data_IF_883771145046
#
_entry.id   IF_883771145046
#
_cell.length_a   1.000
_cell.length_b   1.000
_cell.length_c   1.000
_cell.angle_alpha   90.00
_cell.angle_beta   90.00
_cell.angle_gamma   90.00
#
_symmetry.space_group_name_H-M   'P 1'
#
loop_
_entity.id
_entity.type
_entity.pdbx_description
1 polymer ?
#
# COMPACT_ATOMS: atom_id res chain seq x y z
N UNK A 1 -13.09 16.32 -3.83
CA UNK A 1 -13.15 17.32 -5.17
C UNK A 1 -12.85 16.12 -6.24
N UNK A 2 -11.73 15.38 -6.68
CA UNK A 2 -12.01 14.51 -7.96
C UNK A 2 -13.04 14.00 -7.84
N UNK A 3 -13.09 13.01 -6.92
CA UNK A 3 -14.63 12.37 -6.98
C UNK A 3 -15.59 13.12 -7.36
N UNK A 4 -15.82 14.26 -6.78
CA UNK A 4 -17.02 14.97 -7.13
C UNK A 4 -16.87 15.67 -8.62
N UNK A 5 -16.14 15.94 -9.38
CA UNK A 5 -15.89 16.24 -10.71
C UNK A 5 -16.15 14.66 -11.50
N UNK A 6 -15.98 14.09 -11.24
CA UNK A 6 -16.34 12.40 -12.02
C UNK A 6 -17.17 11.87 -12.11
N UNK A 7 -17.68 12.29 -10.48
CA UNK A 7 -19.19 11.70 -10.44
C UNK A 7 -20.74 12.77 -10.81
N UNK A 8 -20.12 14.20 -10.66
CA UNK A 8 -21.42 15.36 -10.97
C UNK A 8 -21.10 16.15 -12.06
N UNK A 9 -19.76 15.73 -12.16
CA UNK A 9 -19.38 16.94 -13.91
C UNK A 9 -18.51 17.88 -13.32
N UNK A 10 -17.93 18.51 -13.96
CA UNK A 10 -16.90 20.26 -13.43
C UNK A 10 -17.89 21.24 -12.86
N UNK A 11 -19.13 21.57 -13.65
CA UNK A 11 -20.35 22.38 -13.33
C UNK A 11 -20.62 22.30 -11.51
N UNK A 12 -20.59 21.53 -11.21
CA UNK A 12 -21.19 21.10 -9.60
C UNK A 12 -19.80 21.35 -8.99
N UNK A 13 -18.35 20.88 -9.64
CA UNK A 13 -17.26 21.13 -8.67
C UNK A 13 -16.69 23.02 -8.69
N UNK A 14 -17.23 23.31 -9.92
CA UNK A 14 -17.19 25.07 -9.67
C UNK A 14 -18.08 25.57 -8.62
N UNK A 15 -19.34 24.85 -8.57
CA UNK A 15 -20.07 25.62 -8.02
C UNK A 15 -19.83 25.42 -6.62
N UNK A 16 -19.10 24.30 -6.28
CA UNK A 16 -18.59 23.83 -5.29
C UNK A 16 -17.10 24.85 -4.48
N UNK A 17 -16.61 24.51 -5.34
CA UNK A 17 -15.46 25.65 -5.54
C UNK A 17 -15.82 27.20 -4.50
N UNK A 18 -16.50 27.67 -5.50
CA UNK A 18 -17.43 29.11 -5.41
C UNK A 18 -18.12 29.45 -3.68
N UNK A 19 -18.34 28.18 -3.57
CA UNK A 19 -19.02 27.91 -2.17
C UNK A 19 -17.92 27.76 -1.18
N UNK A 20 -17.03 27.09 -1.21
CA UNK A 20 -16.04 27.18 -0.17
C UNK A 20 -15.45 28.84 -0.32
N UNK A 21 -14.97 29.52 -1.37
CA UNK A 21 -14.51 31.09 -1.10
C UNK A 21 -15.88 31.84 -0.65
N UNK A 22 -16.62 31.86 -0.67
CA UNK A 22 -18.25 32.36 0.16
C UNK A 22 -17.93 32.14 1.35
N UNK A 23 -17.85 30.71 1.73
CA UNK A 23 -17.93 30.77 3.32
C UNK A 23 -16.42 31.17 4.02
N UNK A 24 -15.20 30.94 3.33
CA UNK A 24 -14.12 31.78 3.72
C UNK A 24 -13.77 32.88 3.95
N UNK A 25 -14.67 33.61 2.77
CA UNK A 25 -14.74 35.25 3.02
C UNK A 25 -15.72 35.45 4.52
N UNK A 26 -16.02 34.37 5.30
CA UNK A 26 -16.77 34.74 6.72
C UNK A 26 -15.31 34.31 7.58
N UNK A 27 -14.68 33.78 7.91
CA UNK A 27 -13.42 33.18 8.24
C UNK A 27 -12.35 34.01 8.12
N UNK A 28 -11.64 34.39 6.97
CA UNK A 28 -10.82 35.45 6.67
C UNK A 28 -11.16 37.27 7.20
N UNK A 29 -10.03 37.22 8.17
CA UNK A 29 -10.49 39.07 8.29
C UNK A 29 -9.80 40.08 7.32
N UNK A 30 -9.89 41.00 7.99
CA UNK A 30 -9.35 42.07 6.68
C UNK A 30 -7.46 41.65 6.77
N UNK A 31 -7.10 41.59 7.36
CA UNK A 31 -5.33 41.46 7.67
C UNK A 31 -4.72 40.30 6.46
N UNK A 32 -5.92 39.22 6.86
CA UNK A 32 -5.09 38.00 6.40
C UNK A 32 -5.43 38.08 4.45
N UNK A 33 -4.39 37.33 4.35
CA UNK A 33 -4.54 37.27 2.26
C UNK A 33 -5.28 35.64 2.51
N UNK A 34 -6.34 35.63 1.18
CA UNK A 34 -7.05 34.43 0.85
C UNK A 34 -6.29 34.57 -0.66
N UNK A 35 -6.17 33.24 -0.89
CA UNK A 35 -5.84 33.07 -2.80
C UNK A 35 -6.46 31.78 -3.12
N UNK A 36 -6.64 31.69 -4.38
CA UNK A 36 -6.77 30.57 -4.86
C UNK A 36 -5.16 30.46 -5.94
N UNK A 37 -4.66 29.52 -5.79
CA UNK A 37 -3.21 29.20 -6.40
C UNK A 37 -3.91 28.13 -7.40
N UNK A 38 -4.35 26.84 -7.52
CA UNK A 38 -4.41 26.43 -8.61
C UNK A 38 -5.70 25.43 -8.45
N UNK A 39 -6.40 24.78 -9.57
CA UNK A 39 -7.15 23.80 -9.01
C UNK A 39 -8.10 23.97 -7.99
N UNK A 40 -8.11 23.01 -7.07
CA UNK A 40 -8.52 22.76 -5.43
C UNK A 40 -7.60 23.68 -4.63
N UNK A 41 -6.42 23.86 -4.86
CA UNK A 41 -5.69 24.40 -3.79
C UNK A 41 -5.59 25.85 -3.28
N UNK A 42 -5.61 26.64 -2.22
CA UNK A 42 -5.95 27.44 -1.61
C UNK A 42 -4.84 27.81 -0.57
N UNK A 43 -4.33 29.22 -0.84
CA UNK A 43 -3.40 29.74 0.28
C UNK A 43 -4.17 30.87 1.12
N UNK A 44 -3.06 31.02 2.40
CA UNK A 44 -4.46 31.98 3.52
C UNK A 44 -2.94 32.27 4.09
N UNK A 45 -2.14 33.72 3.87
CA UNK A 45 -1.37 34.13 4.43
C UNK A 45 -1.80 34.86 5.88
N UNK A 46 -1.26 34.79 7.00
CA UNK A 46 -1.72 35.42 8.08
C UNK A 46 -0.18 36.56 8.71
N UNK A 47 -0.68 37.76 8.13
CA UNK A 47 0.51 38.58 8.90
C UNK A 47 0.24 39.07 9.92
N UNK A 48 1.46 39.22 10.85
CA UNK A 48 2.02 40.21 11.83
C UNK A 48 2.02 38.84 13.21
N UNK A 49 1.82 38.02 12.63
CA UNK A 49 2.00 36.95 14.24
C UNK A 49 2.95 37.10 15.47
N UNK A 50 2.71 36.69 16.34
CA UNK A 50 3.93 36.80 17.49
C UNK A 50 5.33 36.65 17.22
N UNK A 51 6.13 37.15 17.95
CA UNK A 51 7.58 36.45 17.46
C UNK A 51 7.71 35.77 18.48
N UNK A 52 7.13 34.84 19.50
CA UNK A 52 7.26 33.27 20.07
C UNK A 52 6.63 32.90 19.04
N UNK A 53 7.94 31.52 18.79
CA UNK A 53 6.84 30.79 17.67
C UNK A 53 6.29 29.54 18.79
N UNK A 54 5.74 29.18 20.01
CA UNK A 54 4.67 28.63 20.05
C UNK A 54 3.89 29.33 20.27
N UNK A 55 3.48 30.74 20.86
CA UNK A 55 2.31 31.14 20.42
C UNK A 55 1.73 31.50 19.16
N UNK A 56 2.52 32.05 18.02
CA UNK A 56 2.40 31.80 16.63
C UNK A 56 1.86 30.30 16.09
N UNK A 57 2.38 29.24 16.58
CA UNK A 57 1.67 27.85 16.51
C UNK A 57 -0.05 27.73 17.40
N UNK A 58 0.04 28.57 18.49
CA UNK A 58 -1.37 28.10 18.56
C UNK A 58 -2.27 28.92 18.29
N UNK A 59 -1.83 30.34 17.63
CA UNK A 59 -2.86 30.81 16.80
C UNK A 59 -3.56 30.82 15.51
N UNK A 60 -2.21 29.93 15.06
CA UNK A 60 -2.43 29.26 13.68
C UNK A 60 -3.35 27.91 14.13
N UNK A 61 -3.00 26.70 15.07
CA UNK A 61 -3.94 25.89 15.46
C UNK A 61 -5.28 26.20 15.61
N UNK A 62 -5.42 27.38 16.62
CA UNK A 62 -6.91 27.92 16.29
C UNK A 62 -7.59 28.12 15.51
N UNK A 63 -7.05 29.24 14.39
CA UNK A 63 -7.04 29.03 12.73
C UNK A 63 -7.53 28.22 12.16
N UNK A 64 -6.81 27.35 12.39
CA UNK A 64 -7.39 25.92 11.67
C UNK A 64 -8.74 25.40 11.78
N UNK A 65 -8.42 25.42 13.68
CA UNK A 65 -9.87 24.55 14.20
C UNK A 65 -10.65 25.63 13.56
N UNK A 66 -10.99 26.62 13.56
CA UNK A 66 -11.54 28.10 13.23
C UNK A 66 -12.68 27.69 11.63
N UNK A 67 -11.15 26.99 10.68
CA UNK A 67 -11.48 26.61 9.67
C UNK A 67 -12.62 25.08 9.68
N UNK A 68 -11.72 24.55 10.31
CA UNK A 68 -12.32 23.13 10.32
C UNK A 68 -14.15 22.91 11.13
N UNK A 69 -13.95 23.30 11.97
CA UNK A 69 -15.67 23.85 12.58
C UNK A 69 -16.76 24.04 11.69
N UNK A 70 -15.92 25.19 10.64
CA UNK A 70 -17.01 26.21 9.86
C UNK A 70 -17.12 25.18 8.76
N UNK A 71 -16.32 23.98 8.43
CA UNK A 71 -16.54 22.83 6.82
C UNK A 71 -17.51 21.69 7.70
N UNK A 72 -17.72 21.93 8.98
CA UNK A 72 -18.08 20.54 9.44
C UNK A 72 -19.45 20.33 8.74
N UNK A 73 -20.13 21.63 8.93
CA UNK A 73 -21.28 21.90 8.01
C UNK A 73 -21.51 21.45 6.90
N UNK A 74 -22.15 20.66 6.21
CA UNK A 74 -21.99 20.73 4.77
C UNK A 74 -22.64 21.75 3.69
N UNK A 75 -21.84 21.81 2.58
CA UNK A 75 -22.28 23.04 1.57
C UNK A 75 -23.48 22.26 0.75
N UNK A 76 -24.70 23.16 0.74
CA UNK A 76 -26.23 22.61 -0.27
C UNK A 76 -26.09 23.49 -1.80
N UNK A 77 -26.03 22.01 -2.09
CA UNK A 77 -26.02 22.39 -3.89
C UNK A 77 -26.82 21.97 -4.68
N UNK A 78 -28.32 22.80 -5.07
CA UNK A 78 -29.36 22.42 -5.80
C UNK A 78 -29.85 21.23 -5.10
N UNK A 79 -30.08 21.53 -3.62
CA UNK A 79 -30.61 20.49 -2.88
C UNK A 79 -29.70 19.43 -2.03
N UNK A 80 -28.68 19.17 -3.07
CA UNK A 80 -27.85 18.01 -2.39
C UNK A 80 -26.78 18.86 -1.62
N UNK A 81 -26.00 17.89 -0.33
CA UNK A 81 -25.38 18.25 0.76
C UNK A 81 -24.12 17.60 0.36
N UNK A 82 -22.96 18.39 0.36
CA UNK A 82 -21.71 18.34 0.39
C UNK A 82 -20.59 18.69 1.56
N UNK A 83 -20.16 17.52 2.14
CA UNK A 83 -19.03 17.34 3.19
C UNK A 83 -17.83 17.06 2.49
N UNK A 84 -17.22 18.56 2.85
CA UNK A 84 -15.62 18.98 2.85
C UNK A 84 -14.48 18.28 3.58
N UNK A 85 -13.69 17.92 3.34
CA UNK A 85 -12.30 18.05 4.21
C UNK A 85 -11.40 18.62 3.56
N UNK A 86 -10.58 19.59 4.43
CA UNK A 86 -9.44 20.21 4.30
C UNK A 86 -7.58 19.44 5.04
N UNK A 87 -6.32 19.45 3.52
CA UNK A 87 -5.55 19.00 4.19
C UNK A 87 -4.80 20.23 4.22
N UNK A 88 -4.15 20.53 5.46
CA UNK A 88 -3.42 22.02 5.52
C UNK A 88 -1.97 21.90 6.19
N UNK A 89 -1.07 22.31 4.94
CA UNK A 89 0.57 22.46 5.27
C UNK A 89 0.53 23.88 5.83
N UNK A 90 1.24 23.72 7.08
CA UNK A 90 1.39 24.95 7.55
C UNK A 90 3.28 25.61 7.48
N UNK A 91 3.44 26.96 7.33
CA UNK A 91 4.62 27.42 7.32
C UNK A 91 4.87 28.39 7.84
N UNK A 92 5.28 28.41 9.18
CA UNK A 92 5.95 29.93 9.98
C UNK A 92 6.97 30.21 9.35
N UNK A 93 7.29 31.77 9.20
CA UNK A 93 8.50 32.07 8.20
C UNK A 93 8.35 33.68 8.66
N UNK A 94 9.56 34.04 9.15
CA UNK A 94 10.12 35.58 8.71
C UNK A 94 10.82 36.29 7.35
N UNK A 95 10.19 37.21 7.55
CA UNK A 95 10.52 38.41 6.11
C UNK A 95 12.14 38.37 5.65
N UNK A 96 13.02 37.37 6.58
CA UNK A 96 14.53 37.85 6.22
C UNK A 96 14.95 36.07 6.02
N UNK A 97 14.06 35.17 6.09
CA UNK A 97 14.94 33.71 6.10
C UNK A 97 14.06 32.92 4.47
N UNK A 98 12.97 33.62 3.77
CA UNK A 98 12.93 33.01 2.74
C UNK A 98 12.36 33.50 1.89
N UNK A 99 12.56 33.19 0.03
CA UNK A 99 11.66 33.77 -0.83
C UNK A 99 10.48 33.29 -0.80
N UNK A 100 9.10 33.94 -1.33
CA UNK A 100 7.73 33.78 -1.45
C UNK A 100 7.68 32.51 -1.81
N UNK A 101 8.28 31.67 -3.11
CA UNK A 101 8.38 30.80 -3.65
C UNK A 101 8.57 29.56 -2.47
N UNK A 102 10.11 30.05 -1.77
CA UNK A 102 10.03 28.56 -0.67
C UNK A 102 9.22 28.61 0.23
N UNK A 103 8.62 29.90 0.96
CA UNK A 103 7.44 29.78 1.50
C UNK A 103 6.19 28.99 1.55
N UNK A 104 5.62 29.19 -0.35
CA UNK A 104 4.55 28.55 -0.74
C UNK A 104 5.28 27.18 -0.64
N UNK A 105 6.36 26.30 -1.57
CA UNK A 105 7.09 25.26 -1.38
C UNK A 105 7.02 24.04 0.03
N UNK A 106 7.47 25.16 1.00
CA UNK A 106 7.14 24.46 2.02
C UNK A 106 6.21 24.50 2.69
N UNK A 107 5.34 24.72 2.43
CA UNK A 107 3.88 24.98 2.82
C UNK A 107 3.12 23.51 2.08
N UNK A 108 3.56 23.63 0.64
CA UNK A 108 3.05 22.26 -0.19
C UNK A 108 3.50 21.14 0.25
N UNK A 109 4.83 21.29 1.22
CA UNK A 109 5.57 20.57 1.72
C UNK A 109 4.75 19.59 2.88
N UNK A 110 4.69 20.69 3.93
CA UNK A 110 4.05 20.49 4.97
C UNK A 110 2.60 19.70 4.81
N UNK A 111 1.15 20.30 3.63
CA UNK A 111 0.58 19.96 2.88
C UNK A 111 0.50 18.47 2.53
N UNK A 112 1.36 18.13 1.98
CA UNK A 112 1.61 16.80 1.39
C UNK A 112 2.20 15.43 2.32
N UNK A 113 2.87 15.89 3.62
CA UNK A 113 3.00 15.17 4.42
C UNK A 113 2.11 14.91 5.76
N UNK A 114 1.05 16.04 5.60
CA UNK A 114 -0.49 16.34 6.04
C UNK A 114 -0.97 15.30 5.67
N UNK A 115 -1.37 14.66 4.16
CA UNK A 115 -1.96 14.63 3.45
C UNK A 115 -1.34 12.56 3.79
N UNK A 116 -0.22 12.35 3.94
CA UNK A 116 0.35 10.97 3.91
C UNK A 116 -0.67 10.22 5.22
N UNK A 117 -0.25 11.54 6.35
CA UNK A 117 -0.65 10.84 7.71
C UNK A 117 -1.96 10.75 7.45
N UNK A 118 -3.06 11.62 7.48
CA UNK A 118 -4.48 11.44 7.15
C UNK A 118 -5.06 12.73 6.39
N UNK A 119 -6.11 12.25 5.31
CA UNK A 119 -6.94 13.21 5.10
C UNK A 119 -7.68 13.61 5.95
N UNK A 120 -7.68 15.07 5.74
CA UNK A 120 -8.71 16.21 6.48
C UNK A 120 -7.53 16.66 7.61
N UNK A 121 -6.30 16.52 7.51
CA UNK A 121 -5.59 16.81 8.71
C UNK A 121 -4.53 18.24 8.61
N UNK A 122 -3.92 18.55 9.34
CA UNK A 122 -2.66 19.90 9.35
C UNK A 122 -1.50 19.05 9.95
N UNK A 123 -0.62 19.73 9.55
CA UNK A 123 0.71 19.85 9.54
C UNK A 123 1.37 20.97 9.86
N UNK A 124 2.53 21.30 10.84
CA UNK A 124 3.50 22.46 10.42
C UNK A 124 5.18 21.67 9.83
N UNK A 125 5.53 22.71 8.55
CA UNK A 125 6.50 22.20 8.02
C UNK A 125 7.74 22.13 8.89
N UNK A 126 8.22 20.96 8.90
CA UNK A 126 9.92 21.34 9.32
C UNK A 126 10.76 20.92 8.53
N UNK A 127 11.97 21.42 8.38
CA UNK A 127 12.94 21.39 8.22
C UNK A 127 13.40 18.97 6.93
N UNK A 128 12.78 18.39 7.92
CA UNK A 128 12.94 17.11 8.01
C UNK A 128 11.97 17.08 6.39
N UNK A 129 10.82 17.72 6.75
CA UNK A 129 10.19 16.98 5.25
C UNK A 129 10.91 17.46 4.35
N UNK A 130 11.33 18.67 3.51
CA UNK A 130 12.01 18.97 2.42
C UNK A 130 13.33 17.98 2.28
N UNK A 131 13.80 17.13 3.21
CA UNK A 131 14.90 16.55 2.57
C UNK A 131 14.19 14.82 2.41
N UNK A 132 12.76 14.64 2.77
CA UNK A 132 12.23 13.48 2.84
C UNK A 132 12.03 13.70 1.47
N UNK A 133 11.16 14.60 1.04
CA UNK A 133 10.98 14.65 -0.52
C UNK A 133 11.60 14.86 -1.44
N UNK A 134 13.42 15.41 -1.20
CA UNK A 134 14.20 15.14 -2.09
C UNK A 134 14.61 13.56 -2.32
N UNK A 135 14.63 12.87 -1.22
CA UNK A 135 15.19 11.59 -1.19
C UNK A 135 14.23 10.80 -2.01
N UNK A 136 12.73 10.90 -1.77
CA UNK A 136 11.63 10.30 -2.99
C UNK A 136 11.87 10.09 -3.83
N UNK A 137 12.22 11.31 -4.55
CA UNK A 137 12.33 12.24 -5.74
C UNK A 137 14.03 11.57 -6.18
N UNK A 138 14.63 11.51 -5.45
CA UNK A 138 16.00 10.42 -5.64
C UNK A 138 16.16 9.28 -5.66
N UNK A 139 14.88 8.47 -5.00
CA UNK A 139 14.53 7.03 -5.02
C UNK A 139 13.57 6.67 -5.92
N UNK A 140 12.78 7.45 -6.66
CA UNK A 140 11.65 6.95 -7.88
C UNK A 140 12.92 7.22 -8.99
N UNK A 141 13.98 8.53 -9.52
CA UNK A 141 14.46 8.52 -10.38
C UNK A 141 15.82 7.34 -10.36
N UNK A 142 16.04 6.80 -9.37
CA UNK A 142 16.79 5.58 -9.39
C UNK A 142 16.23 4.27 -9.49
N UNK A 143 14.57 3.99 -9.11
CA UNK A 143 14.41 2.97 -9.70
C UNK A 143 13.92 2.69 -11.39
N UNK A 144 13.96 4.46 -11.84
CA UNK A 144 14.15 4.46 -13.10
C UNK A 144 15.37 3.83 -13.80
N UNK A 145 16.47 3.94 -13.02
CA UNK A 145 17.32 3.70 -13.68
C UNK A 145 17.81 2.21 -13.71
N UNK A 146 17.57 1.59 -12.06
CA UNK A 146 17.90 0.18 -11.48
C UNK A 146 16.86 -0.62 -12.60
N UNK A 147 15.45 0.13 -13.04
CA UNK A 147 14.74 -1.24 -14.11
C UNK A 147 15.46 -0.70 -15.15
N UNK A 148 16.56 -0.41 -15.89
CA UNK A 148 16.95 -0.28 -16.81
C UNK A 148 18.49 -0.89 -16.87
N UNK A 149 19.47 -1.21 -15.83
CA UNK A 149 20.60 -1.73 -15.63
C UNK A 149 20.24 -3.05 -14.91
N UNK A 150 19.14 -3.79 -14.67
CA UNK A 150 19.14 -5.07 -13.99
C UNK A 150 19.50 -4.94 -12.62
N UNK A 151 19.27 -3.85 -12.05
CA UNK A 151 19.64 -3.61 -10.17
C UNK A 151 18.90 -4.40 -9.36
N UNK A 152 17.91 -4.55 -10.20
CA UNK A 152 16.23 -5.63 -9.44
C UNK A 152 17.04 -7.38 -9.28
N UNK A 153 16.78 -7.90 -8.13
CA UNK A 153 16.59 -9.21 -8.15
C UNK A 153 15.02 -9.98 -7.45
N UNK A 154 15.13 -10.87 -7.80
CA UNK A 154 13.77 -11.56 -6.69
C UNK A 154 14.49 -12.66 -6.25
N UNK A 155 13.80 -12.71 -4.60
CA UNK A 155 14.46 -13.76 -3.64
C UNK A 155 13.04 -14.56 -3.64
N UNK A 156 12.90 -15.58 -2.87
CA UNK A 156 12.28 -16.76 -3.06
C UNK A 156 11.68 -16.81 -1.36
N UNK A 157 10.86 -16.98 -0.81
CA UNK A 157 10.80 -17.39 0.60
C UNK A 157 9.86 -18.39 0.53
N UNK A 158 10.21 -19.53 0.94
CA UNK A 158 9.51 -21.21 1.11
C UNK A 158 8.20 -20.88 2.08
N UNK A 159 7.19 -21.20 1.37
CA UNK A 159 5.71 -21.19 2.20
C UNK A 159 5.66 -22.88 2.19
N UNK A 160 5.26 -22.89 3.98
CA UNK A 160 5.03 -24.35 4.32
C UNK A 160 3.60 -24.99 4.49
N UNK A 161 3.00 -26.41 5.01
CA UNK A 161 2.10 -26.78 5.46
C UNK A 161 2.91 -27.02 7.19
N UNK A 162 1.70 -26.70 7.73
CA UNK A 162 2.23 -26.60 9.16
C UNK A 162 2.32 -28.77 9.83
N UNK A 163 1.12 -29.24 9.42
CA UNK A 163 1.19 -30.32 9.91
C UNK A 163 2.39 -31.36 8.84
N UNK A 164 2.72 -31.50 7.96
CA UNK A 164 3.81 -32.02 7.16
C UNK A 164 5.45 -31.59 6.86
N UNK A 165 5.37 -30.20 7.13
CA UNK A 165 6.56 -29.52 6.98
C UNK A 165 7.66 -29.18 5.48
N UNK A 166 6.37 -29.21 4.59
CA UNK A 166 6.78 -29.61 3.30
C UNK A 166 6.29 -28.23 2.57
N UNK A 167 7.21 -27.84 1.65
CA UNK A 167 7.81 -26.31 0.90
C UNK A 167 5.43 -26.98 0.05
N UNK A 168 5.39 -26.18 -0.10
CA UNK A 168 3.93 -26.02 -0.47
C UNK A 168 4.09 -24.67 -1.45
N UNK A 169 4.77 -23.81 -1.51
CA UNK A 169 4.60 -22.74 -2.36
C UNK A 169 6.09 -21.64 -1.95
N UNK A 170 6.05 -20.57 -2.78
CA UNK A 170 7.14 -19.56 -2.19
C UNK A 170 6.20 -18.49 -2.72
N UNK A 171 6.90 -17.25 -1.92
CA UNK A 171 6.18 -15.57 -2.02
C UNK A 171 8.02 -15.21 -3.22
N UNK A 172 7.64 -14.82 -4.24
CA UNK A 172 8.52 -13.58 -5.15
C UNK A 172 8.71 -12.41 -4.44
N UNK A 173 9.78 -12.02 -3.65
CA UNK A 173 10.12 -11.00 -2.66
C UNK A 173 10.78 -9.97 -3.65
N UNK A 174 11.08 -8.87 -4.33
CA UNK A 174 12.00 -8.44 -4.87
C UNK A 174 13.09 -7.46 -4.22
N UNK A 175 14.42 -7.48 -4.68
CA UNK A 175 15.55 -7.14 -3.75
C UNK A 175 15.64 -5.94 -4.82
N UNK A 176 16.45 -4.97 -4.05
CA UNK A 176 17.49 -3.68 -4.92
C UNK A 176 18.97 -3.82 -4.30
N UNK A 177 19.46 -4.28 -5.36
CA UNK A 177 21.16 -3.94 -5.38
C UNK A 177 21.70 -2.84 -6.04
N UNK A 178 21.45 -1.65 -5.36
CA UNK A 178 21.96 0.02 -5.77
C UNK A 178 23.16 0.18 -5.61
N UNK A 179 24.49 0.58 -7.22
CA UNK A 179 25.72 0.14 -7.08
C UNK A 179 26.32 1.03 -6.47
N UNK A 180 25.77 2.07 -5.68
CA UNK A 180 26.80 2.94 -4.45
C UNK A 180 26.08 2.94 -3.51
N UNK A 181 24.67 2.64 -2.89
CA UNK A 181 24.08 2.50 -1.65
C UNK A 181 24.00 1.45 -1.62
N UNK A 182 24.74 0.13 -1.83
CA UNK A 182 24.08 -1.51 -1.69
C UNK A 182 22.69 -1.52 -1.33
N UNK A 183 22.63 -2.79 -0.69
CA UNK A 183 20.97 -3.27 -0.68
C UNK A 183 20.23 -2.44 0.00
N UNK A 184 19.08 -1.61 -0.67
CA UNK A 184 18.36 -1.01 -0.28
C UNK A 184 17.12 -1.92 -0.13
N UNK A 185 16.10 -2.08 1.10
CA UNK A 185 14.81 -2.58 1.62
C UNK A 185 13.42 -2.68 1.18
N UNK A 186 13.07 -3.43 0.80
CA UNK A 186 11.48 -3.02 -0.20
C UNK A 186 11.00 -1.82 0.68
N UNK A 187 11.01 -1.90 2.19
CA UNK A 187 10.17 -1.03 3.07
C UNK A 187 10.02 0.59 2.60
N UNK A 188 11.96 0.91 2.08
CA UNK A 188 12.03 2.13 1.83
C UNK A 188 11.65 2.76 0.36
N UNK A 189 11.51 1.40 -0.70
CA UNK A 189 11.45 2.21 -2.34
C UNK A 189 9.93 1.40 -2.73
N UNK A 190 9.18 0.67 -2.18
CA UNK A 190 8.03 0.20 -2.51
C UNK A 190 7.01 1.32 -1.90
N UNK A 191 6.99 1.50 -0.89
CA UNK A 191 6.24 3.32 -0.78
C UNK A 191 6.31 3.72 -2.19
N UNK A 192 7.30 4.55 -2.06
CA UNK A 192 7.61 5.58 -3.33
C UNK A 192 7.46 5.22 -4.52
N UNK A 193 7.30 4.25 -4.67
CA UNK A 193 7.29 3.79 -5.83
C UNK A 193 5.05 3.74 -5.95
N UNK A 194 4.87 2.93 -5.21
CA UNK A 194 3.16 2.65 -5.16
C UNK A 194 2.69 5.03 -5.07
N UNK A 195 3.52 5.46 -4.44
CA UNK A 195 3.17 6.60 -4.60
C UNK A 195 3.63 7.87 -6.13
N UNK A 196 4.69 7.57 -6.97
CA UNK A 196 5.18 8.03 -7.60
C UNK A 196 4.32 7.61 -9.13
N UNK A 197 3.83 6.47 -8.77
CA UNK A 197 3.28 5.87 -10.18
C UNK A 197 4.12 4.81 -10.96
N UNK A 198 5.50 4.56 -9.89
CA UNK A 198 6.58 3.82 -10.87
C UNK A 198 6.29 2.03 -10.68
N UNK A 199 5.33 1.95 -9.32
CA UNK A 199 5.46 0.55 -8.64
C UNK A 199 4.87 -0.13 -10.12
N UNK A 200 4.05 0.68 -11.24
CA UNK A 200 3.35 -0.29 -12.28
C UNK A 200 4.51 -0.87 -13.14
N UNK A 201 5.44 0.11 -13.43
CA UNK A 201 6.70 -0.41 -14.05
C UNK A 201 7.31 -1.65 -13.52
N UNK A 202 7.62 -1.61 -12.00
CA UNK A 202 8.66 -2.62 -11.41
C UNK A 202 7.66 -3.84 -10.88
N UNK A 203 6.72 -3.51 -11.28
CA UNK A 203 5.73 -4.95 -10.78
C UNK A 203 5.76 -5.89 -12.63
N UNK A 204 5.33 -4.77 -13.55
CA UNK A 204 5.73 -5.66 -14.65
C UNK A 204 6.84 -6.06 -15.27
N UNK A 205 8.64 -5.88 -14.25
CA UNK A 205 9.39 -6.37 -14.41
C UNK A 205 9.09 -7.37 -13.52
N UNK A 206 8.89 -7.11 -12.31
CA UNK A 206 8.57 -8.72 -11.18
C UNK A 206 8.33 -10.15 -11.95
N UNK A 207 6.57 -9.29 -12.30
CA UNK A 207 5.64 -10.47 -13.23
C UNK A 207 6.93 -11.15 -13.83
N UNK A 208 7.88 -10.62 -14.89
CA UNK A 208 8.29 -10.83 -16.03
C UNK A 208 9.25 -11.99 -15.62
N UNK A 209 10.34 -11.37 -14.44
CA UNK A 209 11.09 -12.10 -13.72
C UNK A 209 10.78 -12.93 -13.48
N UNK A 210 9.68 -13.34 -12.64
CA UNK A 210 9.23 -14.08 -11.58
C UNK A 210 8.52 -15.57 -12.50
N UNK A 211 7.83 -15.37 -13.48
CA UNK A 211 7.46 -15.80 -14.44
C UNK A 211 8.35 -16.83 -15.58
N UNK A 212 9.12 -15.98 -15.78
CA UNK A 212 10.19 -16.60 -16.46
C UNK A 212 11.33 -17.19 -15.13
N UNK A 213 11.06 -17.06 -14.27
CA UNK A 213 11.88 -17.96 -13.01
C UNK A 213 11.17 -19.34 -12.64
N UNK A 214 10.31 -19.09 -12.96
CA UNK A 214 8.86 -20.31 -12.75
C UNK A 214 8.81 -21.35 -13.81
N UNK A 215 9.17 -20.49 -14.83
CA UNK A 215 8.85 -21.52 -16.50
C UNK A 215 10.46 -21.79 -16.49
N UNK A 216 12.09 -21.53 -16.05
CA UNK A 216 13.13 -22.50 -15.72
C UNK A 216 12.40 -23.66 -14.55
N UNK A 217 12.05 -23.03 -13.68
CA UNK A 217 11.68 -24.27 -12.53
C UNK A 217 11.20 -25.53 -13.33
N UNK A 218 10.12 -25.18 -14.23
CA UNK A 218 9.24 -26.16 -14.25
C UNK A 218 9.83 -27.35 -15.38
N UNK A 219 10.81 -26.32 -16.28
CA UNK A 219 11.39 -27.42 -17.25
C UNK A 219 12.97 -27.98 -17.23
N UNK A 220 13.41 -27.61 -15.63
CA UNK A 220 14.25 -28.05 -15.30
C UNK A 220 13.98 -29.26 -14.02
N UNK A 221 12.22 -29.32 -13.58
CA UNK A 221 12.28 -30.74 -12.28
C UNK A 221 11.24 -31.00 -13.42
N UNK A 222 10.88 -31.54 -14.80
CA UNK A 222 9.90 -31.82 -15.66
C UNK A 222 8.68 -31.64 -15.33
N UNK A 223 8.01 -31.21 -14.43
CA UNK A 223 6.83 -30.60 -13.79
C UNK A 223 7.42 -29.35 -12.74
N UNK A 224 6.21 -28.71 -12.50
CA UNK A 224 6.90 -27.52 -11.49
C UNK A 224 6.05 -28.51 -10.35
N UNK A 225 7.48 -28.06 -9.48
CA UNK A 225 7.04 -28.74 -7.51
C UNK A 225 6.48 -28.81 -6.78
N UNK A 226 6.04 -27.34 -7.17
CA UNK A 226 5.18 -26.79 -5.87
C UNK A 226 3.71 -26.36 -6.43
N UNK A 227 2.79 -25.99 -4.85
CA UNK A 227 1.61 -25.55 -5.90
C UNK A 227 1.64 -24.47 -6.39
N UNK A 228 2.40 -23.18 -6.01
CA UNK A 228 2.26 -21.76 -6.58
C UNK A 228 3.51 -21.29 -6.16
N UNK A 229 3.86 -20.23 -7.26
CA UNK A 229 4.72 -18.73 -6.68
C UNK A 229 3.57 -17.10 -6.57
N UNK A 230 3.75 -16.90 -5.25
CA UNK A 230 2.92 -15.61 -5.06
C UNK A 230 3.51 -14.90 -5.44
N UNK A 231 2.61 -14.05 -6.04
CA UNK A 231 3.66 -12.61 -6.23
C UNK A 231 2.61 -11.43 -6.07
N UNK A 232 3.18 -10.41 -4.69
CA UNK A 232 2.56 -8.93 -4.95
C UNK A 232 2.50 -8.07 -5.68
N UNK A 233 0.97 -7.94 -5.48
CA UNK A 233 0.15 -6.66 -6.49
C UNK A 233 -0.40 -5.59 -5.76
N UNK A 234 0.33 -4.41 -6.24
CA UNK A 234 -0.11 -3.16 -5.77
C UNK A 234 -1.76 -2.94 -5.95
N UNK A 235 -2.32 -2.49 -5.06
CA UNK A 235 -4.06 -1.75 -5.52
C UNK A 235 -3.19 -1.00 -7.07
N UNK A 236 -2.65 -0.48 -6.78
CA UNK A 236 -2.78 0.69 -8.22
C UNK A 236 -2.46 0.21 -9.52
N UNK A 237 -1.84 -0.81 -9.32
CA UNK A 237 -1.24 -1.49 -11.05
C UNK A 237 -2.71 -2.73 -11.12
N UNK A 238 -3.51 -3.00 -10.27
CA UNK A 238 -4.42 -4.24 -9.71
C UNK A 238 -5.68 -3.72 -10.50
N UNK A 239 -5.39 -2.73 -10.06
CA UNK A 239 -6.57 -1.30 -10.20
C UNK A 239 -6.43 -0.73 -11.97
N UNK A 240 -5.53 -0.97 -12.99
CA UNK A 240 -5.32 -0.44 -14.22
C UNK A 240 -6.21 -1.35 -14.89
N UNK A 241 -6.78 -0.63 -16.36
CA UNK A 241 -7.64 -0.95 -17.38
C UNK A 241 -6.22 -1.85 -17.69
N UNK A 242 -6.96 -3.41 -18.64
CA UNK A 242 -5.85 -4.00 -18.81
C UNK A 242 -5.06 -4.77 -18.70
N UNK A 243 -5.01 -4.93 -17.46
CA UNK A 243 -4.21 -5.85 -15.89
C UNK A 243 -4.36 -6.99 -16.23
N UNK A 244 -5.56 -7.56 -16.67
CA UNK A 244 -5.66 -9.12 -17.05
C UNK A 244 -4.87 -8.92 -18.56
N UNK A 245 -5.53 -8.38 -19.32
CA UNK A 245 -4.64 -8.73 -20.82
C UNK A 245 -3.37 -8.77 -20.92
N UNK A 246 -2.67 -8.18 -19.89
CA UNK A 246 -1.47 -7.72 -19.73
C UNK A 246 -0.68 -9.22 -19.11
N UNK A 247 -1.48 -8.82 -18.11
CA UNK A 247 -0.91 -10.80 -17.45
C UNK A 247 -1.09 -12.00 -18.36
N UNK A 248 -2.15 -12.02 -19.09
CA UNK A 248 -2.14 -13.38 -19.84
C UNK A 248 -1.33 -13.19 -21.08
N UNK A 249 -0.63 -11.51 -21.54
CA UNK A 249 -0.11 -11.69 -23.12
C UNK A 249 1.40 -12.16 -21.78
N UNK A 250 2.05 -11.95 -21.08
CA UNK A 250 2.91 -12.54 -20.06
C UNK A 250 3.11 -14.12 -20.17
N UNK A 251 1.83 -14.25 -19.67
CA UNK A 251 1.97 -16.18 -19.25
C UNK A 251 1.95 -16.61 -20.46
N UNK A 252 0.94 -16.47 -21.81
CA UNK A 252 1.17 -17.04 -22.78
C UNK A 252 2.82 -16.93 -23.25
N UNK A 253 3.21 -15.78 -23.08
CA UNK A 253 4.74 -15.40 -23.91
C UNK A 253 5.58 -16.33 -23.32
N UNK A 254 5.62 -16.86 -22.09
CA UNK A 254 6.40 -17.60 -21.24
C UNK A 254 6.28 -19.12 -21.16
N UNK A 255 4.89 -19.26 -21.83
CA UNK A 255 4.03 -21.25 -21.00
C UNK A 255 4.03 -21.35 -20.45
N UNK A 256 3.78 -20.77 -19.19
CA UNK A 256 3.41 -20.58 -18.24
C UNK A 256 2.43 -21.54 -17.58
N UNK A 257 1.94 -22.29 -16.79
CA UNK A 257 1.07 -22.48 -16.43
C UNK A 257 0.11 -21.33 -15.36
N UNK A 258 -0.53 -21.03 -15.43
CA UNK A 258 -1.23 -19.74 -14.75
C UNK A 258 -1.48 -20.43 -13.29
N UNK A 259 -1.83 -21.61 -12.71
CA UNK A 259 -2.22 -22.87 -12.08
C UNK A 259 -0.90 -22.36 -11.01
N UNK A 260 0.29 -21.99 -11.12
CA UNK A 260 1.67 -22.12 -10.90
C UNK A 260 1.48 -20.54 -10.05
N UNK A 261 0.77 -19.64 -9.98
CA UNK A 261 0.99 -18.30 -9.89
C UNK A 261 -0.21 -17.83 -8.87
N UNK A 262 0.19 -17.65 -7.67
CA UNK A 262 -0.84 -16.81 -7.19
C UNK A 262 -0.85 -15.58 -7.06
N UNK A 263 -1.56 -14.57 -7.09
CA UNK A 263 -1.59 -13.24 -6.83
C UNK A 263 -2.06 -12.53 -4.99
N UNK A 264 -1.38 -11.98 -4.93
CA UNK A 264 -1.79 -11.47 -3.61
C UNK A 264 -1.85 -10.31 -3.73
N UNK A 265 -3.15 -9.40 -2.74
CA UNK A 265 -3.70 -8.14 -2.80
C UNK A 265 -4.09 -8.44 -1.53
N UNK A 266 -3.58 -7.04 -0.74
CA UNK A 266 -3.61 -6.47 0.30
C UNK A 266 -5.57 -6.15 0.56
N UNK A 267 -6.11 -6.31 1.57
CA UNK A 267 -6.98 -6.20 2.33
C UNK A 267 -7.97 -4.74 1.73
N UNK A 268 -7.06 -3.75 1.78
CA UNK A 268 -7.47 -2.42 1.61
C UNK A 268 -7.54 -2.21 0.35
N UNK A 269 -6.76 -2.79 -0.64
CA UNK A 269 -6.75 -2.48 -2.20
C UNK A 269 -7.47 -3.36 -2.63
N UNK A 270 -8.39 -4.19 -2.20
CA UNK A 270 -9.45 -4.99 -2.89
C UNK A 270 -10.80 -4.01 -2.38
N UNK A 271 -10.64 -3.28 -1.35
CA UNK A 271 -11.78 -2.36 -0.45
C UNK A 271 -11.75 -1.28 -1.39
N UNK A 272 -11.25 -0.98 -2.34
CA UNK A 272 -11.15 0.40 -3.22
C UNK A 272 -12.30 0.42 -4.27
N UNK A 273 -12.41 -0.70 -4.63
CA UNK A 273 -13.13 -0.52 -6.01
C UNK A 273 -13.45 -2.64 -5.93
N UNK A 274 -14.20 -3.14 -4.78
CA UNK A 274 -15.01 -4.20 -4.39
C UNK A 274 -15.29 -4.89 -5.91
N UNK A 275 -16.01 -3.94 -6.70
CA UNK A 275 -16.61 -4.82 -8.11
C UNK A 275 -15.94 -4.83 -9.12
N UNK A 276 -14.93 -4.01 -9.56
CA UNK A 276 -13.51 -4.65 -9.91
C UNK A 276 -12.69 -5.42 -9.61
N UNK A 277 -12.59 -5.52 -8.84
CA UNK A 277 -11.92 -6.38 -7.88
C UNK A 277 -12.42 -7.55 -8.18
N UNK A 278 -13.47 -7.78 -7.43
CA UNK A 278 -14.36 -9.29 -7.93
C UNK A 278 -14.28 -9.47 -9.52
N UNK A 279 -14.66 -8.67 -10.67
CA UNK A 279 -14.85 -9.13 -11.61
C UNK A 279 -13.38 -9.65 -12.09
N UNK A 280 -12.68 -8.91 -12.01
CA UNK A 280 -11.02 -9.25 -12.09
C UNK A 280 -10.40 -10.52 -11.85
N UNK A 281 -10.83 -10.98 -10.52
CA UNK A 281 -10.33 -12.08 -10.00
C UNK A 281 -11.07 -13.42 -10.54
N UNK A 282 -12.59 -13.31 -10.52
CA UNK A 282 -13.24 -14.46 -10.87
C UNK A 282 -12.51 -14.49 -12.51
N UNK A 283 -12.43 -13.42 -13.49
CA UNK A 283 -11.68 -13.53 -14.90
C UNK A 283 -10.36 -14.46 -14.82
N UNK A 284 -9.29 -14.17 -13.97
CA UNK A 284 -8.22 -14.75 -13.51
C UNK A 284 -8.31 -15.93 -13.19
N UNK A 285 -9.02 -16.32 -12.33
CA UNK A 285 -9.08 -17.56 -11.95
C UNK A 285 -9.98 -18.50 -13.10
N UNK A 286 -10.70 -17.92 -14.00
CA UNK A 286 -11.31 -18.82 -15.27
C UNK A 286 -10.16 -19.19 -15.79
N UNK A 287 -8.88 -18.20 -15.76
CA UNK A 287 -7.90 -18.90 -16.60
C UNK A 287 -6.68 -20.18 -15.56
N UNK A 288 -6.89 -19.95 -14.50
CA UNK A 288 -6.16 -21.30 -13.50
C UNK A 288 -5.48 -20.21 -12.50
N UNK A 289 -5.54 -19.07 -12.48
CA UNK A 289 -4.53 -18.59 -10.94
C UNK A 289 -5.15 -18.38 -9.78
N UNK A 290 -4.48 -18.66 -9.21
CA UNK A 290 -4.96 -18.48 -7.46
C UNK A 290 -4.20 -16.99 -7.06
N UNK A 291 -5.29 -16.86 -6.03
CA UNK A 291 -5.33 -15.51 -4.99
C UNK A 291 -5.38 -16.08 -3.47
N UNK A 292 -4.60 -14.77 -3.01
CA UNK A 292 -4.84 -14.28 -1.65
C UNK A 292 -5.19 -13.13 -1.53
N UNK A 293 -5.22 -13.14 0.31
CA UNK A 293 -5.13 -11.65 0.34
C UNK A 293 -4.35 -11.39 1.74
N UNK A 294 -3.83 -10.74 0.93
CA UNK A 294 -2.52 -9.91 2.64
C UNK A 294 -2.88 -8.52 3.32
N UNK A 295 -2.01 -9.01 4.34
CA UNK A 295 -2.42 -8.14 5.62
C UNK A 295 -3.76 -8.27 6.20
N UNK A 296 -3.75 -9.12 5.99
CA UNK A 296 -5.59 -9.78 6.83
C UNK A 296 -5.77 -8.93 8.27
N UNK A 297 -6.43 -8.50 8.33
CA UNK A 297 -6.99 -8.53 9.93
C UNK A 297 -6.28 -7.14 10.66
N UNK A 298 -5.60 -5.80 9.55
CA UNK A 298 -5.10 -5.00 9.50
C UNK A 298 -5.81 -3.97 9.40
N UNK A 299 -6.69 -4.04 8.31
CA UNK A 299 -8.11 -3.04 7.97
C UNK A 299 -9.29 -3.37 8.73
N UNK A 300 -10.59 -2.57 7.96
CA UNK A 300 -11.86 -2.72 8.33
C UNK A 300 -12.08 -4.07 7.31
N UNK A 301 -12.15 -4.94 7.69
CA UNK A 301 -13.35 -6.01 6.90
C UNK A 301 -14.32 -6.10 7.22
N UNK A 302 -15.34 -5.95 6.06
CA UNK A 302 -16.76 -6.54 6.26
C UNK A 302 -16.52 -8.34 5.84
N UNK A 303 -17.27 -9.19 6.96
CA UNK A 303 -17.32 -10.18 7.00
C UNK A 303 -18.28 -10.33 5.97
N UNK A 304 -19.80 -9.32 5.44
CA UNK A 304 -20.08 -9.78 4.54
C UNK A 304 -19.81 -9.90 2.88
N UNK A 305 -18.45 -8.92 2.50
CA UNK A 305 -17.51 -8.64 1.66
C UNK A 305 -17.08 -10.22 1.08
N UNK A 306 -16.31 -10.51 2.55
CA UNK A 306 -15.19 -11.68 2.19
C UNK A 306 -16.30 -12.82 2.00
N UNK A 307 -17.54 -13.03 1.88
CA UNK A 307 -18.10 -13.97 1.81
C UNK A 307 -18.15 -14.18 -0.46
N UNK A 308 -18.11 -12.71 -0.48
CA UNK A 308 -18.22 -12.75 -2.06
C UNK A 308 -17.03 -12.67 -3.22
N UNK A 309 -15.88 -12.88 -2.31
CA UNK A 309 -14.78 -12.44 -2.99
C UNK A 309 -14.36 -14.07 -2.96
N UNK A 310 -13.54 -14.20 -4.27
CA UNK A 310 -13.53 -15.58 -5.03
C UNK A 310 -11.95 -15.79 -4.87
N UNK A 311 -11.48 -15.63 -3.45
CA UNK A 311 -10.16 -15.91 -3.13
C UNK A 311 -9.97 -16.94 -2.77
N UNK A 312 -8.75 -17.72 -2.64
CA UNK A 312 -8.41 -19.08 -2.30
C UNK A 312 -7.16 -18.98 -0.38
N UNK A 313 -7.04 -18.18 -0.49
CA UNK A 313 -6.14 -18.19 0.95
C UNK A 313 -6.36 -16.72 1.59
N UNK A 314 -5.88 -16.58 3.05
CA UNK A 314 -5.60 -15.63 3.42
C UNK A 314 -4.59 -15.43 4.17
N UNK A 315 -3.64 -14.13 4.28
CA UNK A 315 -2.58 -14.55 5.03
C UNK A 315 -2.85 -13.44 5.88
N UNK A 316 -1.71 -13.95 7.34
CA UNK A 316 -2.55 -12.89 8.47
C UNK A 316 -0.96 -12.52 8.65
N UNK A 317 -1.12 -11.53 9.06
CA UNK A 317 -0.06 -9.95 8.94
C UNK A 317 0.88 -10.36 10.37
N UNK A 318 2.10 -10.59 9.99
CA UNK A 318 3.05 -10.77 10.74
C UNK A 318 3.33 -9.91 12.28
N UNK A 319 2.72 -8.62 12.12
CA UNK A 319 2.50 -8.22 13.29
C UNK A 319 1.07 -9.04 14.52
N UNK A 320 0.70 -9.49 13.93
CA UNK A 320 -0.45 -10.21 14.73
C UNK A 320 0.40 -11.48 15.41
N UNK A 321 1.17 -12.24 14.54
CA UNK A 321 1.88 -13.90 14.69
C UNK A 321 2.87 -13.45 15.77
N UNK A 322 3.88 -12.62 15.28
CA UNK A 322 4.81 -12.34 16.47
C UNK A 322 4.71 -11.95 17.47
N UNK A 323 3.69 -11.30 18.17
CA UNK A 323 3.09 -11.52 19.32
C UNK A 323 2.07 -12.23 19.95
N UNK A 324 1.66 -13.22 19.16
CA UNK A 324 0.40 -14.16 19.52
C UNK A 324 0.47 -14.64 21.05
N UNK A 325 2.15 -14.80 20.90
CA UNK A 325 2.46 -16.10 22.65
C UNK A 325 2.45 -14.66 23.74
N UNK A 326 2.60 -13.75 23.46
CA UNK A 326 2.82 -12.93 24.60
C UNK A 326 1.37 -11.45 24.60
N UNK A 327 0.46 -11.57 23.94
CA UNK A 327 -0.62 -10.61 23.18
C UNK A 327 -1.93 -11.70 23.50
N UNK A 328 -2.99 -11.56 24.37
CA UNK A 328 -3.87 -12.24 23.83
C UNK A 328 -5.03 -11.83 22.97
N UNK A 329 -4.92 -10.20 22.82
CA UNK A 329 -5.80 -9.27 21.79
C UNK A 329 -5.32 -10.18 20.46
N UNK A 330 -4.13 -10.26 19.97
CA UNK A 330 -3.31 -10.69 18.92
C UNK A 330 -3.44 -12.34 18.49
N UNK A 331 -3.49 -13.30 19.74
CA UNK A 331 -3.45 -14.37 19.05
C UNK A 331 -5.28 -14.72 19.16
N UNK A 332 -6.00 -13.72 20.01
CA UNK A 332 -7.37 -14.29 19.34
C UNK A 332 -7.56 -13.39 17.75
N UNK A 333 -6.99 -12.66 17.55
CA UNK A 333 -7.29 -11.97 16.04
C UNK A 333 -6.51 -13.47 15.23
N UNK A 334 -5.62 -14.30 15.80
CA UNK A 334 -4.82 -15.36 14.99
C UNK A 334 -6.01 -16.12 14.88
N UNK A 335 -6.25 -16.74 16.14
CA UNK A 335 -7.75 -17.87 16.51
C UNK A 335 -8.93 -17.27 15.63
N UNK A 336 -9.41 -16.13 15.35
CA UNK A 336 -10.63 -16.11 14.59
C UNK A 336 -10.48 -16.31 13.19
N UNK A 337 -8.77 -15.66 12.42
CA UNK A 337 -8.77 -15.02 11.22
C UNK A 337 -9.17 -16.96 10.92
N UNK A 338 -7.85 -18.15 11.45
CA UNK A 338 -8.15 -19.63 11.29
C UNK A 338 -9.21 -20.04 11.41
N UNK A 339 -10.30 -19.34 12.51
CA UNK A 339 -11.65 -20.38 12.53
C UNK A 339 -12.85 -19.21 11.41
N UNK A 340 -12.27 -18.40 10.54
CA UNK A 340 -13.23 -17.56 9.82
C UNK A 340 -12.40 -18.04 8.18
N UNK A 341 -10.92 -18.77 7.92
CA UNK A 341 -10.53 -19.36 7.10
C UNK A 341 -11.33 -20.72 6.64
N UNK A 342 -11.64 -21.41 7.98
CA UNK A 342 -12.22 -23.23 7.86
C UNK A 342 -13.61 -22.76 7.61
N UNK A 343 -14.54 -21.63 7.69
CA UNK A 343 -15.58 -21.40 7.49
C UNK A 343 -16.10 -20.99 6.43
N UNK A 344 -15.35 -20.28 5.74
CA UNK A 344 -15.46 -19.77 4.53
C UNK A 344 -14.30 -20.93 3.41
N UNK A 345 -14.39 -21.73 3.75
CA UNK A 345 -13.35 -22.53 3.20
C UNK A 345 -11.92 -21.93 2.67
N UNK A 346 -12.03 -21.12 3.14
CA UNK A 346 -10.14 -20.51 2.64
C UNK A 346 -9.22 -21.35 2.93
N UNK A 347 -7.69 -21.48 2.97
CA UNK A 347 -6.81 -21.62 3.52
C UNK A 347 -6.01 -20.54 4.36
N UNK A 348 -5.50 -20.95 5.37
CA UNK A 348 -4.75 -19.82 6.20
C UNK A 348 -3.10 -19.90 5.85
N UNK A 349 -2.75 -18.87 6.03
CA UNK A 349 -1.26 -18.96 6.40
C UNK A 349 -0.89 -17.59 7.30
N UNK A 350 0.03 -18.03 7.93
CA UNK A 350 0.83 -17.18 8.78
C UNK A 350 1.75 -16.56 8.55
N UNK A 351 2.15 -15.28 8.77
CA UNK A 351 3.45 -14.80 8.16
C UNK A 351 4.56 -14.53 8.80
N UNK A 352 5.12 -14.16 9.11
CA UNK A 352 6.39 -14.08 9.98
C UNK A 352 6.84 -14.74 11.50
N UNK A 353 6.46 -16.01 11.22
CA UNK A 353 6.66 -16.65 12.22
C UNK A 353 8.56 -16.99 12.74
N UNK A 354 8.51 -16.52 13.78
CA UNK A 354 10.11 -16.85 13.99
C UNK A 354 10.63 -17.40 14.81
N UNK A 355 9.77 -18.26 15.73
CA UNK A 355 9.99 -19.26 16.41
C UNK A 355 9.20 -20.56 16.62
N UNK A 356 9.74 -21.18 17.23
CA UNK A 356 9.13 -22.69 17.74
C UNK A 356 7.69 -22.86 18.36
N UNK A 357 7.78 -22.31 19.49
CA UNK A 357 6.61 -21.96 20.09
C UNK A 357 5.62 -21.05 19.36
N UNK A 358 5.66 -20.51 18.45
CA UNK A 358 4.47 -19.68 17.76
C UNK A 358 4.12 -20.75 16.57
N UNK A 359 5.17 -21.58 16.07
CA UNK A 359 4.52 -22.74 15.04
C UNK A 359 3.97 -23.46 16.26
N UNK A 360 4.09 -23.93 17.13
CA UNK A 360 3.34 -25.01 17.86
C UNK A 360 2.12 -24.52 17.83
N UNK A 361 1.65 -23.24 18.48
CA UNK A 361 0.41 -22.47 18.53
C UNK A 361 -0.61 -22.36 17.62
N UNK A 362 0.24 -22.07 16.32
CA UNK A 362 0.04 -21.79 15.19
C UNK A 362 -1.00 -23.31 14.51
N UNK A 363 -0.40 -24.69 14.86
CA UNK A 363 -0.31 -25.79 14.99
C UNK A 363 -1.94 -26.39 15.89
N UNK A 364 -1.79 -26.27 17.30
CA UNK A 364 -2.75 -25.86 17.87
C UNK A 364 -4.40 -25.82 17.39
N UNK A 365 -3.85 -24.95 16.67
CA UNK A 365 -5.41 -23.97 16.27
C UNK A 365 -5.71 -24.20 15.24
N UNK A 366 -4.82 -25.25 14.53
CA UNK A 366 -5.19 -25.98 12.87
C UNK A 366 -4.96 -24.97 11.78
N UNK A 367 -4.10 -23.59 12.07
CA UNK A 367 -3.62 -23.11 11.05
C UNK A 367 -3.13 -24.09 9.86
N UNK A 368 -3.37 -23.66 8.09
CA UNK A 368 -3.09 -24.37 7.04
C UNK A 368 -1.59 -24.35 6.91
N UNK A 369 -0.97 -23.00 6.87
CA UNK A 369 0.55 -23.08 6.37
C UNK A 369 0.75 -22.02 7.10
N UNK A 370 2.28 -21.99 6.76
CA UNK A 370 3.03 -21.06 7.38
C UNK A 370 4.29 -20.53 6.78
N UNK A 371 4.59 -19.14 7.07
CA UNK A 371 5.66 -18.44 6.69
C UNK A 371 7.05 -17.64 7.27
N UNK A 372 7.79 -17.58 6.99
CA UNK A 372 8.83 -16.78 8.11
C UNK A 372 10.38 -17.01 8.41
N UNK A 373 10.96 -16.58 8.99
CA UNK A 373 12.67 -16.99 9.46
C UNK A 373 13.03 -17.75 9.92
N UNK A 374 11.99 -18.39 10.74
CA UNK A 374 12.29 -20.05 11.35
C UNK A 374 12.46 -21.05 10.20
N UNK A 375 11.29 -21.22 9.13
CA UNK A 375 11.76 -22.00 8.42
C UNK A 375 12.75 -21.77 7.64
N UNK A 376 12.81 -20.32 6.57
CA UNK A 376 14.01 -20.13 6.07
C UNK A 376 13.65 -18.52 5.65
N UNK A 377 14.50 -18.06 5.71
CA UNK A 377 14.45 -16.23 5.17
C UNK A 377 15.00 -16.08 3.46
N UNK A 378 14.40 -15.31 3.27
CA UNK A 378 14.02 -15.09 1.28
C UNK A 378 15.11 -15.61 1.16
N UNK A 379 15.57 -16.20 -0.27
CA UNK A 379 16.63 -16.90 -0.47
C UNK A 379 17.11 -15.99 -2.00
N UNK A 380 18.38 -16.45 -2.48
CA UNK A 380 18.10 -15.91 -4.10
C UNK A 380 17.43 -17.27 -5.09
N UNK A 381 17.34 -17.79 -6.63
CA UNK A 381 17.16 -17.91 -7.33
C UNK A 381 17.76 -19.82 -7.09
N UNK A 382 18.83 -19.71 -7.44
CA UNK A 382 19.39 -20.78 -6.79
C UNK A 382 19.55 -21.59 -5.80
N UNK A 383 19.62 -20.77 -4.61
CA UNK A 383 19.24 -21.32 -3.71
C UNK A 383 17.74 -21.76 -3.26
N UNK A 384 16.92 -21.09 -3.68
CA UNK A 384 15.78 -21.41 -3.66
C UNK A 384 15.42 -22.73 -4.32
N UNK A 385 16.14 -23.04 -5.68
CA UNK A 385 15.88 -23.96 -6.74
C UNK A 385 16.62 -25.70 -5.55
N UNK A 386 17.83 -25.16 -5.24
CA UNK A 386 18.11 -26.63 -4.29
C UNK A 386 17.23 -26.78 -2.89
N UNK A 387 16.54 -25.95 -2.46
CA UNK A 387 15.83 -25.90 -1.38
C UNK A 387 14.87 -26.63 -1.94
N UNK A 388 14.17 -26.58 -2.50
CA UNK A 388 12.61 -26.99 -3.43
C UNK A 388 12.88 -28.76 -4.07
N UNK A 389 14.45 -29.13 -4.16
CA UNK A 389 14.85 -30.31 -4.41
C UNK A 389 14.63 -31.09 -3.02
N UNK A 390 15.25 -30.44 -2.17
CA UNK A 390 15.25 -31.85 -1.14
C UNK A 390 14.29 -31.97 0.18
N UNK A 391 13.17 -31.76 -0.35
CA UNK A 391 11.47 -31.73 -0.60
C UNK A 391 11.06 -31.84 1.35
N UNK A 392 11.82 -31.07 2.07
CA UNK A 392 11.51 -31.32 3.41
C UNK A 392 12.43 -30.10 3.87
N UNK A 393 11.91 -29.10 4.97
CA UNK A 393 13.20 -28.67 5.47
C UNK A 393 13.14 -29.71 6.90
N UNK A 394 14.44 -29.52 7.78
CA UNK A 394 15.45 -30.21 8.94
C UNK A 394 14.79 -28.77 9.48
N UNK A 395 13.73 -28.73 10.63
CA UNK A 395 13.37 -27.18 10.96
C UNK A 395 13.19 -27.47 12.93
#
# INVERSE_FOLDING_TARGET
>A
FKKVNETYGHDVGDHLLKQVVQRMENIVGSREIFARVSGNKFVILIPSLHMNEKESKEMTDKYIHTINHNFALPLNIAGEEYHLSFTIGVVLFNNNDASAFDVLKRAETAMYEAKKAARGTSSFYQTSMSNTSKEELTVENDIHKALKNNEFSIYYQPQLNIESNTIIGAEALVRWEHPTKGFIPPANFIPIAEESGIIIKLEEWIFNKAIEEVKILSETMHEFPLEHIAINVSTMHFLQPHFVEKLMLLIHRHKVNPEWIELEITESGIMRNINDAVQKIKELKAFGFTFSIDDFGTGYSSLAYLKELPVDMIKIDQSFVFSMNENKGDAMIVESVVALGKKFNFKVLAEGVENKEVLKHLSEIKCDYYQGNYASKPVDFDTFKDLIQSSTMDV
#
